data_IF_144121881492
#
_entry.id   IF_144121881492
#
_cell.length_a   1.000
_cell.length_b   1.000
_cell.length_c   1.000
_cell.angle_alpha   90.00
_cell.angle_beta   90.00
_cell.angle_gamma   90.00
#
_symmetry.space_group_name_H-M   'P 1'
#
loop_
_entity.id
_entity.type
_entity.pdbx_description
1 polymer ?
#
# COMPACT_ATOMS: atom_id res chain seq x y z
N UNK A 1 18.16 37.33 -14.53
CA UNK A 1 17.96 36.22 -14.99
C UNK A 1 16.64 35.74 -14.51
N UNK A 2 17.35 35.02 -13.34
CA UNK A 2 16.36 34.67 -12.09
C UNK A 2 14.71 35.22 -11.75
N UNK A 3 15.22 36.22 -11.56
CA UNK A 3 13.83 37.76 -11.15
C UNK A 3 13.28 37.55 -12.38
N UNK A 4 14.04 38.00 -13.91
CA UNK A 4 12.95 37.77 -14.61
C UNK A 4 12.16 36.74 -15.66
N UNK A 5 12.49 35.66 -14.61
CA UNK A 5 12.22 34.92 -15.14
C UNK A 5 10.45 33.97 -13.80
N UNK A 6 11.12 34.85 -12.97
CA UNK A 6 9.86 34.46 -11.78
C UNK A 6 8.47 35.43 -12.18
N UNK A 7 8.85 36.40 -12.56
CA UNK A 7 7.62 37.26 -13.54
C UNK A 7 7.03 36.59 -14.74
N UNK A 8 7.42 35.43 -15.51
CA UNK A 8 7.06 34.63 -16.78
C UNK A 8 5.87 33.58 -16.29
N UNK A 9 7.09 32.61 -14.97
CA UNK A 9 6.35 31.33 -14.60
C UNK A 9 5.42 31.51 -13.72
N UNK A 10 4.35 32.63 -13.41
CA UNK A 10 3.60 32.85 -12.47
C UNK A 10 1.91 32.44 -12.45
N UNK A 11 2.25 31.66 -14.27
CA UNK A 11 0.76 31.19 -14.54
C UNK A 11 0.88 29.69 -14.97
N UNK A 12 1.99 29.58 -15.60
CA UNK A 12 2.30 27.84 -16.49
C UNK A 12 2.67 26.60 -15.24
N UNK A 13 1.49 25.62 -15.40
CA UNK A 13 1.29 24.54 -14.92
C UNK A 13 2.90 23.74 -15.20
N UNK A 14 3.23 23.21 -14.01
CA UNK A 14 5.08 22.12 -13.83
C UNK A 14 5.28 21.60 -15.05
N UNK A 15 4.24 20.70 -15.56
CA UNK A 15 4.14 20.22 -16.91
C UNK A 15 4.53 20.72 -18.12
N UNK A 16 3.90 22.43 -18.19
CA UNK A 16 4.47 23.28 -19.24
C UNK A 16 5.85 23.85 -19.24
N UNK A 17 6.42 24.04 -18.08
CA UNK A 17 7.63 23.96 -18.25
C UNK A 17 8.69 23.17 -18.74
N UNK A 18 8.66 22.15 -18.45
CA UNK A 18 9.20 20.82 -18.78
C UNK A 18 9.14 20.56 -19.69
N UNK A 19 7.83 20.45 -20.81
CA UNK A 19 7.99 20.25 -21.77
C UNK A 19 8.37 21.41 -22.58
N UNK A 20 8.26 22.96 -22.52
CA UNK A 20 9.24 23.53 -23.11
C UNK A 20 10.58 23.34 -22.80
N UNK A 21 11.14 22.81 -21.97
CA UNK A 21 12.85 22.53 -21.83
C UNK A 21 12.88 21.52 -22.54
N UNK A 22 12.34 20.44 -22.83
CA UNK A 22 12.25 18.87 -23.90
C UNK A 22 12.33 19.74 -25.44
N UNK A 23 11.26 20.40 -25.71
CA UNK A 23 11.26 21.11 -26.77
C UNK A 23 12.23 21.81 -27.97
N UNK A 24 13.17 22.59 -26.73
CA UNK A 24 14.01 23.34 -26.98
C UNK A 24 15.71 22.69 -26.36
N UNK A 25 15.71 21.88 -26.00
CA UNK A 25 16.22 20.85 -25.99
C UNK A 25 17.31 21.26 -24.58
N UNK A 26 16.53 21.91 -23.70
CA UNK A 26 17.09 22.90 -22.63
C UNK A 26 17.29 22.11 -21.24
N UNK A 27 18.29 20.35 -21.31
CA UNK A 27 18.13 19.99 -20.04
C UNK A 27 18.58 20.85 -18.85
N UNK A 28 19.75 21.41 -19.12
CA UNK A 28 19.66 22.49 -17.15
C UNK A 28 18.62 23.00 -17.07
N UNK A 29 17.90 23.79 -17.96
CA UNK A 29 16.68 24.05 -17.19
C UNK A 29 15.65 23.18 -16.57
N UNK A 30 15.47 22.12 -17.58
CA UNK A 30 15.06 20.95 -16.74
C UNK A 30 15.74 20.27 -15.51
N UNK A 31 16.75 20.25 -14.90
CA UNK A 31 17.32 20.00 -13.90
C UNK A 31 16.97 20.84 -12.62
N UNK A 32 17.22 21.98 -13.23
CA UNK A 32 16.89 23.31 -12.38
C UNK A 32 15.63 23.35 -11.97
N UNK A 33 14.77 23.18 -12.87
CA UNK A 33 13.31 22.85 -12.56
C UNK A 33 12.99 22.02 -11.43
N UNK A 34 13.67 20.68 -12.04
CA UNK A 34 13.28 19.62 -11.18
C UNK A 34 13.74 19.73 -9.58
N UNK A 35 14.65 20.24 -10.02
CA UNK A 35 15.77 20.02 -8.36
C UNK A 35 15.05 21.25 -7.00
N UNK A 36 14.17 22.36 -8.08
CA UNK A 36 13.86 23.59 -6.92
C UNK A 36 12.33 23.12 -6.52
N UNK A 37 11.64 22.16 -6.72
CA UNK A 37 10.48 22.29 -5.95
C UNK A 37 10.29 21.48 -4.99
N UNK A 38 9.05 22.34 -4.35
CA UNK A 38 8.96 22.22 -2.51
C UNK A 38 7.81 21.25 -2.26
N UNK A 39 6.78 21.09 -4.12
CA UNK A 39 6.08 20.24 -3.86
C UNK A 39 5.40 19.20 -5.22
N UNK A 40 6.12 18.35 -5.54
CA UNK A 40 5.95 17.41 -6.60
C UNK A 40 4.27 17.49 -7.41
N UNK A 41 3.85 17.61 -8.19
CA UNK A 41 2.85 17.19 -8.68
C UNK A 41 3.37 15.62 -9.96
N UNK A 42 2.56 14.32 -9.53
CA UNK A 42 2.92 13.58 -10.73
C UNK A 42 3.11 13.93 -12.43
N UNK A 43 3.69 13.37 -12.99
CA UNK A 43 3.91 14.09 -14.33
C UNK A 43 3.46 13.01 -15.56
N UNK A 44 2.80 13.64 -16.51
CA UNK A 44 2.50 12.98 -17.68
C UNK A 44 3.40 11.95 -18.44
N UNK A 45 2.81 10.78 -18.44
CA UNK A 45 3.87 9.70 -18.83
C UNK A 45 4.72 10.10 -20.35
N UNK A 46 4.06 10.90 -20.91
CA UNK A 46 4.90 11.08 -22.16
C UNK A 46 5.71 11.88 -21.78
N UNK A 47 5.60 12.92 -21.17
CA UNK A 47 6.80 13.88 -20.84
C UNK A 47 7.86 13.32 -19.76
N UNK A 48 7.42 12.39 -19.07
CA UNK A 48 8.44 11.33 -17.90
C UNK A 48 9.26 10.74 -19.33
N UNK A 49 8.87 9.99 -20.30
CA UNK A 49 9.08 9.62 -21.40
C UNK A 49 10.20 10.70 -21.95
N UNK A 50 9.83 11.86 -22.36
CA UNK A 50 10.57 12.76 -23.52
C UNK A 50 11.65 13.22 -22.62
N UNK A 51 11.78 13.74 -21.38
CA UNK A 51 12.89 14.20 -20.08
C UNK A 51 14.03 12.95 -20.10
N UNK A 52 13.65 11.54 -20.46
CA UNK A 52 14.81 10.51 -20.37
C UNK A 52 15.51 10.54 -21.92
N UNK A 53 14.62 11.10 -22.54
CA UNK A 53 15.10 10.68 -24.03
C UNK A 53 16.01 12.05 -24.26
N UNK A 54 15.34 12.75 -23.69
CA UNK A 54 16.28 14.63 -23.52
C UNK A 54 17.73 14.31 -22.94
N UNK A 55 17.83 13.54 -21.40
CA UNK A 55 19.28 13.38 -20.96
C UNK A 55 19.96 12.54 -21.48
N UNK A 56 19.71 11.82 -22.49
CA UNK A 56 20.24 10.67 -23.22
C UNK A 56 21.14 11.75 -24.77
N UNK A 57 19.83 12.64 -24.98
CA UNK A 57 20.74 13.28 -26.17
C UNK A 57 21.62 14.38 -25.97
N UNK A 58 21.38 14.68 -24.70
CA UNK A 58 22.03 16.39 -24.81
C UNK A 58 23.34 15.49 -23.68
N UNK A 59 23.64 14.32 -22.90
CA UNK A 59 24.28 13.63 -22.07
C UNK A 59 24.52 14.14 -20.86
N UNK A 60 23.42 14.35 -20.33
CA UNK A 60 22.77 15.00 -18.72
C UNK A 60 22.29 13.81 -17.86
N UNK A 61 22.90 12.73 -17.47
CA UNK A 61 22.34 11.67 -16.62
C UNK A 61 21.73 12.49 -15.55
N UNK A 62 22.45 14.04 -14.91
CA UNK A 62 21.53 14.14 -13.46
C UNK A 62 19.97 14.73 -13.35
N UNK A 63 19.84 14.38 -14.82
CA UNK A 63 18.39 14.83 -15.24
C UNK A 63 17.28 13.35 -14.73
N UNK A 64 17.75 12.30 -14.96
CA UNK A 64 17.60 11.30 -14.83
C UNK A 64 17.28 11.07 -13.35
N UNK A 65 18.44 11.53 -12.64
CA UNK A 65 18.37 11.34 -11.49
C UNK A 65 17.31 12.11 -10.53
N UNK A 66 17.07 13.25 -11.17
CA UNK A 66 15.98 14.19 -10.83
C UNK A 66 14.74 13.85 -10.70
N UNK A 67 14.28 13.31 -11.88
CA UNK A 67 13.47 12.79 -12.50
C UNK A 67 12.94 11.36 -11.55
N UNK A 68 13.80 10.94 -11.49
CA UNK A 68 13.38 9.59 -10.67
C UNK A 68 12.94 9.91 -9.06
N UNK A 69 13.98 11.13 -8.73
CA UNK A 69 13.71 11.52 -7.47
C UNK A 69 11.78 12.04 -7.19
N UNK A 70 11.38 12.70 -8.33
CA UNK A 70 10.16 13.20 -8.55
C UNK A 70 9.32 12.18 -8.84
N UNK A 71 9.71 10.99 -9.67
CA UNK A 71 8.84 9.84 -9.64
C UNK A 71 8.45 8.95 -8.24
N UNK A 72 9.77 9.06 -7.73
CA UNK A 72 10.23 8.43 -5.94
C UNK A 72 8.71 9.14 -4.97
N UNK A 73 9.28 10.49 -5.29
CA UNK A 73 8.23 11.60 -4.13
C UNK A 73 6.53 11.59 -4.70
N UNK A 74 6.33 11.28 -5.95
CA UNK A 74 4.78 11.31 -6.44
C UNK A 74 4.48 9.95 -6.40
N UNK A 75 5.13 9.12 -6.22
CA UNK A 75 4.86 7.45 -5.93
C UNK A 75 4.44 7.11 -7.34
N UNK A 76 4.93 7.66 -9.10
CA UNK A 76 3.88 7.40 -10.27
C UNK A 76 5.19 6.39 -10.21
N UNK A 77 4.01 5.06 -10.88
CA UNK A 77 5.17 3.97 -11.49
C UNK A 77 5.28 4.61 -13.07
N UNK A 78 6.51 3.56 -13.16
CA UNK A 78 6.82 4.01 -14.69
C UNK A 78 6.62 3.58 -15.44
N UNK A 79 5.76 3.78 -17.17
CA UNK A 79 5.10 3.20 -17.96
C UNK A 79 6.05 2.32 -19.08
N UNK A 80 5.07 1.70 -19.86
CA UNK A 80 6.30 1.09 -21.27
C UNK A 80 6.83 1.68 -21.59
N UNK A 81 6.88 3.05 -22.30
CA UNK A 81 7.32 3.99 -23.15
C UNK A 81 8.52 4.60 -22.13
N UNK A 82 8.23 5.14 -21.27
CA UNK A 82 9.50 5.42 -20.05
C UNK A 82 10.47 4.31 -19.76
N UNK A 83 10.08 3.48 -19.58
CA UNK A 83 10.73 1.83 -19.47
C UNK A 83 11.71 1.64 -20.58
N UNK A 84 10.85 1.64 -21.93
CA UNK A 84 12.05 1.63 -23.11
C UNK A 84 12.68 2.69 -23.45
N UNK A 85 12.61 4.19 -23.08
CA UNK A 85 13.31 5.25 -23.21
C UNK A 85 14.38 4.91 -22.03
N UNK A 86 13.82 4.58 -20.68
CA UNK A 86 15.11 4.18 -19.76
C UNK A 86 15.95 2.99 -20.22
N UNK A 87 16.20 2.24 -20.66
CA UNK A 87 16.79 1.77 -21.36
C UNK A 87 17.45 1.47 -22.60
N UNK A 88 17.05 2.43 -23.06
CA UNK A 88 17.93 3.13 -24.30
C UNK A 88 19.34 4.38 -23.59
N UNK A 89 18.23 5.55 -22.33
CA UNK A 89 18.69 6.34 -22.03
C UNK A 89 20.14 5.01 -21.05
N UNK A 90 20.10 3.96 -19.86
CA UNK A 90 20.90 3.22 -19.27
C UNK A 90 22.20 2.71 -20.43
N UNK A 91 21.74 2.31 -21.31
CA UNK A 91 22.44 1.58 -22.15
C UNK A 91 23.47 2.63 -22.80
N UNK A 92 23.02 3.70 -22.69
CA UNK A 92 23.97 5.08 -23.23
C UNK A 92 25.39 5.66 -22.67
N UNK A 93 24.83 5.59 -21.44
CA UNK A 93 25.75 5.75 -20.11
C UNK A 93 27.25 5.26 -20.46
N UNK A 94 28.80 6.33 -19.71
CA UNK A 94 29.32 5.84 -20.49
C UNK A 94 30.01 4.73 -19.38
N UNK A 95 29.45 4.60 -17.77
CA UNK A 95 29.35 3.46 -17.67
C UNK A 95 27.94 2.18 -18.17
N UNK A 96 27.81 1.77 -18.95
CA UNK A 96 26.41 1.05 -19.10
C UNK A 96 25.43 0.76 -18.05
N UNK A 97 24.12 1.06 -17.82
CA UNK A 97 23.62 0.18 -16.44
C UNK A 97 22.88 -0.78 -16.74
N UNK A 98 23.07 -1.78 -16.14
CA UNK A 98 22.05 -3.26 -16.46
C UNK A 98 20.64 -2.43 -15.93
N UNK A 99 19.57 -3.32 -16.95
CA UNK A 99 18.27 -2.19 -16.81
C UNK A 99 17.27 -3.62 -17.11
N UNK A 100 16.80 -4.10 -16.26
CA UNK A 100 16.06 -5.79 -16.15
C UNK A 100 14.92 -5.81 -15.34
N UNK A 101 13.75 -6.10 -16.13
CA UNK A 101 12.40 -6.62 -15.50
C UNK A 101 13.04 -7.38 -14.30
N UNK A 102 12.41 -7.49 -13.33
CA UNK A 102 11.91 -7.90 -11.67
C UNK A 102 10.88 -8.10 -11.30
N UNK A 103 10.56 -9.01 -10.08
CA UNK A 103 10.00 -8.97 -9.49
C UNK A 103 10.37 -9.04 -8.42
N UNK A 104 9.42 -8.72 -7.01
CA UNK A 104 9.89 -8.49 -5.79
C UNK A 104 9.35 -9.30 -4.97
N UNK A 105 9.74 -10.63 -3.82
CA UNK A 105 9.22 -11.41 -3.07
C UNK A 105 8.56 -10.75 -1.76
N UNK A 106 7.68 -11.55 -1.61
CA UNK A 106 6.93 -10.81 -0.27
C UNK A 106 7.47 -10.15 1.03
N UNK A 107 9.10 -10.97 1.02
CA UNK A 107 9.95 -10.11 2.14
C UNK A 107 10.72 -8.89 1.48
N UNK A 108 10.21 -8.79 0.42
CA UNK A 108 10.72 -7.49 -0.07
C UNK A 108 12.32 -7.34 -0.97
N UNK A 109 12.48 -9.07 -1.13
CA UNK A 109 13.81 -8.91 -1.83
C UNK A 109 13.66 -9.15 -3.56
N UNK A 110 14.64 -8.05 -4.44
CA UNK A 110 14.55 -8.13 -5.72
C UNK A 110 14.82 -9.28 -6.00
N UNK A 111 14.62 -10.00 -7.55
CA UNK A 111 15.06 -11.47 -7.78
C UNK A 111 15.94 -11.41 -8.97
N UNK A 112 16.55 -10.40 -8.97
CA UNK A 112 17.60 -10.17 -9.95
C UNK A 112 18.81 -9.78 -9.85
N UNK A 113 18.67 -9.13 -8.47
CA UNK A 113 19.91 -8.58 -7.60
C UNK A 113 20.24 -9.04 -5.93
N UNK A 114 18.65 -9.54 -5.54
CA UNK A 114 19.07 -10.00 -4.23
C UNK A 114 18.96 -8.74 -3.13
N UNK A 115 19.18 -7.39 -3.93
CA UNK A 115 18.50 -6.03 -3.14
C UNK A 115 17.38 -6.12 -1.75
N UNK A 116 17.87 -5.66 -1.03
CA UNK A 116 16.23 -5.83 0.21
C UNK A 116 15.58 -4.05 -0.14
N UNK A 117 14.18 -4.15 -0.41
CA UNK A 117 13.80 -2.98 -0.56
C UNK A 117 13.01 -2.49 0.57
N UNK A 118 13.13 -1.12 0.69
CA UNK A 118 12.93 -0.63 2.13
C UNK A 118 11.44 -0.92 2.37
N UNK A 119 11.30 -0.60 4.24
CA UNK A 119 9.91 -0.72 4.26
C UNK A 119 8.55 -0.12 4.14
N UNK A 120 7.91 -0.40 3.64
CA UNK A 120 6.58 0.49 3.51
C UNK A 120 6.20 1.25 4.22
N UNK A 121 6.40 1.25 5.92
CA UNK A 121 5.91 1.75 6.90
C UNK A 121 7.33 2.09 8.05
N UNK A 122 7.59 3.36 8.11
CA UNK A 122 8.51 3.53 9.28
C UNK A 122 7.78 3.53 10.52
N UNK A 123 8.38 3.35 11.81
CA UNK A 123 7.93 3.69 13.28
C UNK A 123 6.93 5.29 13.50
N UNK A 124 7.74 6.41 12.65
CA UNK A 124 7.06 7.63 12.71
C UNK A 124 6.18 7.61 11.89
N UNK A 125 5.72 6.63 10.97
CA UNK A 125 4.67 6.64 9.94
C UNK A 125 3.31 5.89 10.70
N UNK A 126 3.86 5.07 11.66
CA UNK A 126 3.22 4.51 12.06
C UNK A 126 2.20 5.23 13.66
N UNK A 127 3.07 5.97 14.04
CA UNK A 127 2.84 6.42 15.03
C UNK A 127 1.52 7.61 14.63
N UNK A 128 2.46 8.22 13.87
CA UNK A 128 1.54 9.61 12.83
C UNK A 128 -0.21 9.08 12.41
N UNK A 129 -0.19 8.17 11.98
CA UNK A 129 -1.33 7.21 11.73
C UNK A 129 -2.19 7.07 12.71
N UNK A 130 -1.87 6.09 13.69
CA UNK A 130 -1.92 5.85 15.05
C UNK A 130 -2.95 6.91 16.03
N UNK A 131 -2.35 8.33 15.59
CA UNK A 131 -2.87 9.50 16.02
C UNK A 131 -3.77 10.13 15.63
N UNK A 132 -4.10 10.28 13.78
CA UNK A 132 -5.00 10.76 13.72
C UNK A 132 -5.86 9.84 13.20
N UNK A 133 -5.98 8.27 13.27
CA UNK A 133 -7.14 7.47 13.55
C UNK A 133 -7.62 7.71 15.12
N UNK A 134 -7.24 7.73 15.74
CA UNK A 134 -7.08 7.50 17.45
C UNK A 134 -8.32 9.50 17.42
N UNK A 135 -7.79 10.63 16.69
CA UNK A 135 -8.13 11.77 17.30
C UNK A 135 -9.48 11.89 15.99
N UNK A 136 -9.25 11.66 14.70
CA UNK A 136 -10.67 11.30 14.52
C UNK A 136 -11.87 10.35 15.01
N UNK A 137 -11.50 9.28 16.02
CA UNK A 137 -12.31 8.48 16.05
C UNK A 137 -13.11 8.90 17.45
N UNK A 138 -12.24 9.95 18.20
CA UNK A 138 -12.70 10.81 19.34
C UNK A 138 -13.24 12.36 19.22
N UNK A 139 -13.47 12.36 17.35
CA UNK A 139 -13.86 14.25 17.27
C UNK A 139 -15.44 13.86 17.53
N UNK A 140 -16.02 14.84 18.26
CA UNK A 140 -17.29 14.78 18.30
C UNK A 140 -18.07 15.41 16.61
N UNK A 141 -17.14 16.26 15.99
CA UNK A 141 -17.87 16.05 14.39
C UNK A 141 -18.22 15.07 13.47
N UNK A 142 -17.79 13.64 13.72
CA UNK A 142 -17.75 12.52 13.10
C UNK A 142 -18.85 11.50 12.76
N UNK A 143 -20.03 11.81 14.56
CA UNK A 143 -21.41 11.57 14.34
C UNK A 143 -20.93 9.94 14.68
N UNK A 144 -19.85 9.45 15.33
CA UNK A 144 -19.71 8.51 16.21
C UNK A 144 -20.96 8.25 17.56
N UNK A 145 -21.25 7.01 17.24
CA UNK A 145 -22.43 6.60 18.23
C UNK A 145 -21.95 5.76 20.11
N UNK A 146 -22.45 6.65 20.80
CA UNK A 146 -21.83 6.53 21.83
C UNK A 146 -21.95 4.83 22.63
N UNK A 147 -22.11 3.86 21.57
CA UNK A 147 -21.62 2.52 21.77
C UNK A 147 -20.63 2.52 21.10
N UNK A 148 -20.29 2.90 19.73
CA UNK A 148 -18.82 3.20 19.53
C UNK A 148 -17.68 3.63 20.37
N UNK A 149 -17.88 4.79 21.12
CA UNK A 149 -17.06 4.64 22.25
C UNK A 149 -16.73 3.92 22.95
N UNK A 150 -17.60 3.66 23.72
CA UNK A 150 -17.77 2.05 24.84
C UNK A 150 -17.09 1.19 24.04
N UNK A 151 -17.26 0.61 22.87
CA UNK A 151 -16.79 -0.36 22.62
C UNK A 151 -15.23 -0.30 22.16
N UNK A 152 -14.66 1.06 21.73
CA UNK A 152 -13.05 1.25 21.77
C UNK A 152 -12.34 1.32 23.16
N UNK A 153 -13.42 1.79 24.19
CA UNK A 153 -13.02 1.84 25.11
C UNK A 153 -12.83 0.89 26.03
N UNK A 154 -13.85 -0.36 25.36
CA UNK A 154 -13.47 -1.70 25.89
C UNK A 154 -12.24 -2.28 25.12
N UNK A 155 -12.06 -2.39 23.84
CA UNK A 155 -11.28 -2.65 22.86
C UNK A 155 -9.82 -2.18 23.55
N UNK A 156 -9.81 -1.20 23.98
CA UNK A 156 -8.24 -0.89 24.24
C UNK A 156 -8.13 -1.28 26.03
N UNK A 157 -8.58 -1.71 26.67
CA UNK A 157 -9.07 -2.36 27.90
C UNK A 157 -8.14 -3.88 27.68
N UNK A 158 -8.90 -4.67 26.69
CA UNK A 158 -8.67 -5.96 26.09
C UNK A 158 -7.36 -5.82 25.66
N UNK A 159 -6.78 -4.60 24.97
CA UNK A 159 -5.41 -4.79 24.19
C UNK A 159 -4.52 -4.59 25.24
N UNK A 160 -4.70 -3.64 26.51
CA UNK A 160 -3.56 -3.61 27.53
C UNK A 160 -3.42 -4.72 28.46
N UNK A 161 -4.65 -5.44 28.47
CA UNK A 161 -4.51 -6.73 29.59
C UNK A 161 -4.09 -7.86 29.23
N UNK A 162 -3.74 -8.01 27.84
CA UNK A 162 -2.90 -9.18 27.30
C UNK A 162 -1.58 -9.45 27.28
N UNK A 163 -0.63 -10.07 27.61
CA UNK A 163 0.96 -10.19 27.85
C UNK A 163 1.57 -10.70 26.22
N UNK A 164 0.71 -11.11 25.61
CA UNK A 164 1.82 -10.75 24.27
C UNK A 164 0.75 -9.76 23.54
N UNK A 165 1.23 -9.00 22.69
CA UNK A 165 0.15 -8.20 21.61
C UNK A 165 0.06 -9.08 20.20
N UNK A 166 -0.80 -8.88 19.68
CA UNK A 166 -1.54 -9.51 18.52
C UNK A 166 -0.84 -9.69 17.20
N UNK A 167 -0.62 -10.43 16.63
CA UNK A 167 0.22 -10.93 15.55
C UNK A 167 -1.20 -10.61 14.24
N UNK A 168 -2.20 -11.00 14.46
CA UNK A 168 -3.32 -10.04 13.46
C UNK A 168 -4.71 -9.78 14.20
N UNK A 169 -5.05 -9.17 13.35
CA UNK A 169 -6.83 -8.83 13.57
C UNK A 169 -7.52 -9.63 12.39
N UNK A 170 -7.99 -10.01 13.28
CA UNK A 170 -9.51 -10.41 11.66
C UNK A 170 -10.62 -9.65 11.65
N UNK A 171 -11.23 -9.27 10.93
CA UNK A 171 -12.22 -8.69 10.50
C UNK A 171 -13.54 -9.76 10.18
N UNK A 172 -14.39 -10.10 11.67
CA UNK A 172 -14.60 -11.63 11.32
C UNK A 172 -16.31 -11.49 10.67
N UNK A 173 -16.72 -10.18 10.68
CA UNK A 173 -18.00 -10.35 10.05
C UNK A 173 -17.52 -10.31 8.20
N UNK A 174 -16.41 -9.32 7.56
CA UNK A 174 -16.52 -9.62 6.27
C UNK A 174 -15.91 -10.93 6.15
N UNK A 175 -14.83 -11.17 6.89
CA UNK A 175 -14.26 -12.87 6.23
C UNK A 175 -15.07 -13.82 6.62
N UNK A 176 -16.81 -13.76 7.61
CA UNK A 176 -17.49 -14.86 7.12
C UNK A 176 -18.45 -14.97 5.64
N UNK A 177 -18.12 -13.86 4.78
CA UNK A 177 -18.74 -13.73 3.52
C UNK A 177 -18.21 -13.74 2.86
N UNK A 178 -16.82 -14.38 2.59
CA UNK A 178 -16.02 -14.19 1.69
C UNK A 178 -16.40 -15.17 0.36
N UNK A 179 -16.92 -16.20 0.78
CA UNK A 179 -16.96 -17.54 -0.20
C UNK A 179 -18.46 -17.40 -0.48
N UNK A 180 -19.01 -16.48 0.00
CA UNK A 180 -20.60 -16.84 0.05
C UNK A 180 -20.95 -15.57 0.21
N UNK A 181 -22.46 -15.29 -0.21
CA UNK A 181 -23.28 -14.55 0.55
C UNK A 181 -24.14 -14.70 2.20
N UNK A 182 -23.79 -15.89 2.32
CA UNK A 182 -24.62 -16.21 3.49
C UNK A 182 -23.03 -16.42 4.40
N UNK A 183 -23.56 -16.05 5.57
CA UNK A 183 -22.51 -16.11 6.75
C UNK A 183 -22.11 -17.51 6.87
N UNK A 184 -20.82 -17.61 7.34
CA UNK A 184 -20.18 -18.77 7.60
C UNK A 184 -19.40 -19.01 8.49
N UNK A 185 -19.57 -19.77 10.09
CA UNK A 185 -18.39 -19.54 10.70
C UNK A 185 -17.35 -20.29 10.42
N UNK A 186 -17.75 -21.82 9.85
CA UNK A 186 -17.03 -22.53 9.39
C UNK A 186 -15.45 -21.59 8.52
N UNK A 187 -15.65 -20.48 7.76
CA UNK A 187 -15.05 -20.37 6.92
C UNK A 187 -13.93 -19.36 8.42
N UNK A 188 -14.41 -18.78 8.89
CA UNK A 188 -13.88 -17.51 9.59
C UNK A 188 -12.87 -19.24 10.65
N UNK A 189 -13.39 -19.79 10.94
CA UNK A 189 -12.21 -20.97 11.61
C UNK A 189 -11.26 -21.56 10.66
N UNK A 190 -11.52 -21.69 9.79
CA UNK A 190 -10.23 -22.00 8.54
C UNK A 190 -9.51 -21.18 7.90
N UNK A 191 -9.77 -19.77 8.45
CA UNK A 191 -8.78 -18.71 8.61
C UNK A 191 -7.91 -18.59 9.79
N UNK A 192 -9.04 -18.73 10.63
CA UNK A 192 -8.18 -18.71 12.10
C UNK A 192 -7.25 -19.89 11.90
N UNK A 193 -7.53 -20.76 11.67
CA UNK A 193 -6.56 -22.08 11.85
C UNK A 193 -5.10 -21.86 11.13
N UNK A 194 -5.63 -21.11 9.82
CA UNK A 194 -4.57 -20.95 8.70
C UNK A 194 -3.34 -19.79 9.37
N UNK A 195 -4.22 -18.82 9.94
CA UNK A 195 -3.55 -17.73 10.93
C UNK A 195 -2.44 -18.13 12.08
N UNK A 196 -3.36 -18.79 12.78
CA UNK A 196 -2.12 -19.43 14.13
C UNK A 196 -1.49 -20.27 13.97
N UNK A 197 -1.51 -21.24 13.13
CA UNK A 197 -0.19 -21.95 12.05
C UNK A 197 0.90 -21.54 11.70
N UNK A 198 0.55 -19.83 10.74
CA UNK A 198 1.86 -19.23 10.21
C UNK A 198 2.51 -18.20 11.14
N UNK A 199 1.55 -17.83 11.84
CA UNK A 199 2.00 -15.88 12.02
C UNK A 199 2.77 -15.96 13.70
N UNK A 200 2.45 -17.48 14.29
CA UNK A 200 3.31 -17.67 15.64
C UNK A 200 3.22 -17.03 16.46
N UNK A 201 1.71 -16.53 16.90
CA UNK A 201 1.67 -15.56 17.64
C UNK A 201 0.10 -15.14 18.10
N UNK A 202 -0.62 -14.56 19.00
CA UNK A 202 -2.25 -14.69 18.97
C UNK A 202 -2.72 -13.74 18.16
N UNK A 203 -3.99 -14.56 17.49
CA UNK A 203 -5.08 -13.53 16.62
C UNK A 203 -5.84 -13.17 17.42
N UNK A 204 -6.44 -12.07 17.35
CA UNK A 204 -7.29 -11.52 17.33
C UNK A 204 -8.89 -11.82 16.48
N UNK A 205 -10.22 -12.01 16.45
CA UNK A 205 -11.45 -11.86 16.06
C UNK A 205 -11.97 -10.40 16.56
N UNK A 206 -12.59 -9.78 16.17
CA UNK A 206 -13.09 -8.61 15.71
C UNK A 206 -14.54 -9.01 15.11
N UNK A 207 -15.73 -8.82 16.19
CA UNK A 207 -17.22 -9.95 15.88
C UNK A 207 -18.15 -9.07 15.74
N UNK A 208 -19.26 -9.00 15.30
CA UNK A 208 -20.29 -8.69 15.84
C UNK A 208 -21.16 -9.62 16.82
N UNK A 209 -22.03 -9.43 17.69
CA UNK A 209 -22.77 -10.22 18.76
C UNK A 209 -23.63 -11.21 18.16
N UNK A 210 -24.20 -11.02 16.62
CA UNK A 210 -24.98 -12.10 16.21
C UNK A 210 -23.69 -13.43 15.99
N UNK A 211 -22.33 -13.06 15.10
CA UNK A 211 -21.55 -13.76 14.81
C UNK A 211 -21.03 -14.19 16.18
N UNK A 212 -20.61 -13.65 17.34
CA UNK A 212 -20.25 -14.26 18.38
C UNK A 212 -21.21 -15.12 19.25
N UNK A 213 -22.38 -14.79 18.86
CA UNK A 213 -23.36 -15.82 19.59
C UNK A 213 -23.96 -17.02 18.80
N UNK A 214 -23.09 -17.18 17.13
CA UNK A 214 -23.34 -18.16 16.74
C UNK A 214 -22.22 -18.83 16.84
N UNK A 215 -20.64 -18.30 17.01
CA UNK A 215 -19.61 -19.40 17.83
C UNK A 215 -19.99 -19.90 18.73
N UNK A 216 -20.42 -19.17 19.67
CA UNK A 216 -20.97 -19.62 21.28
C UNK A 216 -21.37 -21.14 21.54
N UNK A 217 -22.62 -20.88 20.03
CA UNK A 217 -23.29 -22.23 20.07
C UNK A 217 -22.86 -23.26 18.78
N UNK A 218 -21.85 -22.82 18.76
CA UNK A 218 -21.43 -24.37 17.96
C UNK A 218 -20.14 -24.65 18.74
N UNK A 219 -20.07 -25.97 19.92
CA UNK A 219 -18.88 -25.72 20.88
C UNK A 219 -18.02 -27.18 20.01
N UNK A 220 -18.06 -27.34 18.45
CA UNK A 220 -17.27 -27.11 17.43
C UNK A 220 -16.42 -26.33 17.37
N UNK A 221 -16.52 -24.90 17.29
CA UNK A 221 -15.83 -24.14 16.79
C UNK A 221 -14.40 -23.65 17.84
N UNK A 222 -14.84 -23.90 18.91
CA UNK A 222 -13.69 -24.14 20.37
C UNK A 222 -13.12 -25.71 20.41
N UNK A 223 -13.21 -26.55 19.70
CA UNK A 223 -12.77 -27.93 19.54
C UNK A 223 -11.96 -28.19 18.77
N UNK A 224 -12.17 -27.40 17.18
CA UNK A 224 -11.53 -27.57 16.03
C UNK A 224 -10.18 -26.81 15.52
N UNK A 225 -10.33 -26.06 16.53
CA UNK A 225 -8.98 -24.98 16.81
C UNK A 225 -8.21 -25.57 17.74
N UNK A 226 -6.65 -26.06 17.26
CA UNK A 226 -5.77 -26.66 18.21
C UNK A 226 -5.64 -25.91 19.47
N UNK A 227 -5.45 -26.65 20.50
CA UNK A 227 -5.10 -26.12 21.98
C UNK A 227 -3.54 -24.94 21.86
N UNK A 228 -2.93 -25.43 21.25
CA UNK A 228 -1.96 -25.19 21.41
C UNK A 228 -1.87 -23.59 20.33
N UNK A 229 -3.23 -23.12 19.20
CA UNK A 229 -3.34 -22.25 19.05
C UNK A 229 -4.21 -20.68 20.19
N UNK A 230 -3.64 -19.40 20.09
CA UNK A 230 -3.70 -18.58 20.85
C UNK A 230 -4.48 -17.56 19.82
N UNK A 231 -5.69 -18.04 20.17
CA UNK A 231 -6.97 -16.84 19.22
C UNK A 231 -8.06 -16.01 20.72
N UNK A 232 -8.39 -14.85 20.32
CA UNK A 232 -9.12 -14.07 20.96
C UNK A 232 -10.01 -13.78 20.15
N UNK A 233 -11.68 -13.78 21.11
CA UNK A 233 -12.93 -12.66 20.69
C UNK A 233 -13.08 -12.17 20.89
N UNK A 234 -13.25 -10.53 20.44
CA UNK A 234 -13.87 -9.37 20.76
C UNK A 234 -14.96 -9.24 19.91
N UNK A 235 -16.36 -8.82 20.90
CA UNK A 235 -17.31 -8.96 20.34
C UNK A 235 -17.77 -7.58 20.53
N UNK A 236 -17.95 -6.66 18.88
CA UNK A 236 -18.61 -5.28 19.39
C UNK A 236 -20.26 -5.68 19.43
N UNK A 237 -20.26 -4.41 19.92
CA UNK A 237 -22.48 -4.04 20.67
C UNK A 237 -23.21 -3.03 19.77
N UNK A 238 -22.07 -2.91 18.42
CA UNK A 238 -23.27 -1.79 17.62
C UNK A 238 -23.80 -2.92 16.57
N UNK A 239 -24.68 -2.51 15.94
CA UNK A 239 -25.65 -2.77 14.95
C UNK A 239 -25.70 -2.11 13.25
N UNK A 240 -25.08 -0.87 13.77
CA UNK A 240 -25.58 0.39 12.48
C UNK A 240 -23.89 0.98 11.84
N UNK A 241 -22.74 1.04 12.77
CA UNK A 241 -21.33 1.62 12.66
C UNK A 241 -20.18 0.62 12.02
N UNK A 242 -19.86 0.60 11.29
CA UNK A 242 -18.81 -0.01 10.72
C UNK A 242 -18.00 -0.82 11.72
N UNK A 243 -17.88 -2.17 12.14
CA UNK A 243 -16.52 -2.94 12.45
C UNK A 243 -15.56 -2.20 12.40
N UNK A 244 -15.27 -2.28 10.69
CA UNK A 244 -13.68 -2.31 10.39
C UNK A 244 -13.06 -0.86 11.09
N UNK A 245 -13.63 0.27 11.92
CA UNK A 245 -12.85 0.79 12.74
C UNK A 245 -12.29 0.54 13.43
N UNK A 246 -12.95 -0.47 14.63
CA UNK A 246 -12.88 -1.52 15.48
C UNK A 246 -12.11 -2.20 15.32
N UNK A 247 -11.60 -2.69 13.94
CA UNK A 247 -10.39 -3.66 13.25
C UNK A 247 -8.95 -2.64 13.08
N UNK A 248 -9.41 -1.57 12.00
CA UNK A 248 -8.52 -0.88 12.14
C UNK A 248 -7.68 -0.13 13.78
N UNK A 249 -8.32 0.23 14.19
CA UNK A 249 -7.91 0.85 16.00
C UNK A 249 -7.27 -0.45 16.73
N UNK A 250 -7.84 -1.30 16.41
CA UNK A 250 -7.20 -2.31 17.19
C UNK A 250 -6.02 -3.04 16.47
N UNK A 251 -5.67 -3.01 15.47
CA UNK A 251 -4.46 -3.29 14.94
C UNK A 251 -3.53 -2.39 15.10
N UNK A 252 -3.84 -0.88 14.65
CA UNK A 252 -2.82 0.20 14.92
C UNK A 252 -2.29 0.45 16.22
N UNK A 253 -3.31 0.08 17.18
CA UNK A 253 -2.86 0.09 18.74
C UNK A 253 -2.22 -1.24 19.38
N UNK A 254 -2.19 -2.43 18.79
CA UNK A 254 -0.97 -3.71 18.63
C UNK A 254 0.08 -3.30 18.43
N UNK A 255 0.42 -2.34 17.06
CA UNK A 255 1.50 -2.09 16.94
C UNK A 255 1.67 -2.01 15.33
N UNK A 256 2.71 -1.76 15.13
CA UNK A 256 3.39 -1.25 13.57
C UNK A 256 3.64 -3.18 12.25
N UNK A 257 3.46 -3.62 13.12
CA UNK A 257 3.77 -5.50 12.55
C UNK A 257 1.92 -6.04 12.73
N UNK A 258 1.31 -5.49 13.07
CA UNK A 258 0.10 -6.31 13.48
C UNK A 258 -0.26 -6.63 12.06
N UNK A 259 -0.77 -7.49 11.58
CA UNK A 259 -1.83 -7.50 10.33
C UNK A 259 -3.23 -7.11 10.32
N UNK A 260 -3.80 -7.12 9.09
CA UNK A 260 -5.50 -7.15 9.46
C UNK A 260 -5.90 -8.18 8.28
N UNK A 261 -6.95 -8.82 8.58
CA UNK A 261 -7.32 -9.89 7.64
C UNK A 261 -9.07 -8.89 7.01
N UNK A 262 -9.05 -8.76 5.73
CA UNK A 262 -10.34 -8.35 5.48
C UNK A 262 -10.19 -8.08 3.87
N UNK A 263 -11.08 -8.46 3.70
CA UNK A 263 -11.37 -7.86 1.68
C UNK A 263 -11.72 -6.47 1.96
N UNK A 264 -12.49 -5.85 3.12
CA UNK A 264 -13.12 -4.34 2.87
C UNK A 264 -11.45 -3.49 2.46
N UNK A 265 -12.35 -2.26 1.34
CA UNK A 265 -11.89 -1.46 1.05
C UNK A 265 -11.73 -0.06 2.20
N UNK A 266 -12.02 -0.42 3.13
CA UNK A 266 -12.46 0.71 4.00
C UNK A 266 -12.48 2.14 3.95
N UNK A 267 -12.70 2.30 2.31
CA UNK A 267 -12.74 3.29 1.73
C UNK A 267 -13.40 4.41 2.24
N UNK A 268 -14.45 4.34 3.50
CA UNK A 268 -15.26 5.49 4.54
C UNK A 268 -13.98 5.92 5.51
N UNK A 269 -13.43 4.72 6.07
CA UNK A 269 -12.66 4.89 6.93
C UNK A 269 -11.68 6.06 6.71
N UNK A 270 -10.92 5.73 5.62
CA UNK A 270 -9.92 6.82 4.89
C UNK A 270 -10.46 8.31 4.72
N UNK A 271 -11.79 7.90 4.20
CA UNK A 271 -12.38 9.25 4.39
C UNK A 271 -12.56 10.52 5.38
N UNK A 272 -12.50 10.12 6.05
CA UNK A 272 -12.51 10.15 7.88
C UNK A 272 -11.29 11.13 7.87
N UNK A 273 -9.99 10.94 7.41
CA UNK A 273 -9.03 11.37 7.41
C UNK A 273 -8.41 12.52 6.79
N UNK A 274 -7.24 13.79 6.45
CA UNK A 274 -7.35 14.55 5.83
C UNK A 274 -5.97 13.96 5.36
N UNK A 275 -5.99 14.54 4.22
CA UNK A 275 -5.64 14.05 2.48
C UNK A 275 -3.93 13.24 3.41
N UNK A 276 -3.52 13.70 3.48
CA UNK A 276 -1.65 13.31 3.98
C UNK A 276 -2.16 11.91 4.55
N UNK A 277 -2.77 11.94 5.73
CA UNK A 277 -3.25 10.56 6.56
C UNK A 277 -3.53 9.95 5.86
N UNK A 278 -4.92 10.52 4.76
CA UNK A 278 -5.66 9.19 3.99
C UNK A 278 -4.71 8.39 2.98
N UNK A 279 -3.70 9.15 2.70
CA UNK A 279 -2.32 8.75 1.83
C UNK A 279 -1.88 7.45 2.52
N UNK A 280 -1.53 7.97 4.11
CA UNK A 280 -0.63 6.75 4.94
C UNK A 280 -1.46 5.94 5.24
N UNK A 281 -2.81 5.97 5.12
CA UNK A 281 -3.70 4.89 5.65
C UNK A 281 -3.34 4.01 4.53
N UNK A 282 -3.75 3.91 3.06
CA UNK A 282 -3.45 3.50 1.59
C UNK A 282 -2.01 2.72 2.05
N UNK A 283 -1.01 3.41 2.08
CA UNK A 283 0.23 2.59 2.39
C UNK A 283 0.46 1.24 3.65
N UNK A 284 0.04 1.90 4.91
CA UNK A 284 -0.39 1.01 6.09
C UNK A 284 -1.40 -0.14 5.55
N UNK A 285 -2.56 -0.08 4.61
CA UNK A 285 -3.70 -0.98 4.30
C UNK A 285 -2.89 -1.69 3.14
N UNK A 286 -2.14 -1.30 2.19
CA UNK A 286 -1.16 -2.23 1.15
C UNK A 286 -0.59 -3.08 2.07
N UNK A 287 0.40 -2.69 2.81
CA UNK A 287 1.22 -3.16 3.60
C UNK A 287 0.95 -4.30 4.56
N UNK A 288 -0.44 -4.21 5.09
CA UNK A 288 -0.59 -4.90 6.12
C UNK A 288 -2.06 -5.60 6.35
N UNK A 289 -2.99 -5.37 5.02
CA UNK A 289 -3.98 -6.07 4.64
C UNK A 289 -3.59 -7.38 3.86
N UNK A 290 -4.30 -8.39 4.85
CA UNK A 290 -4.65 -10.20 4.39
C UNK A 290 -5.50 -9.91 3.50
N UNK A 291 -5.84 -10.53 2.32
CA UNK A 291 -7.02 -11.05 1.92
C UNK A 291 -7.39 -12.42 1.51
N UNK A 292 -8.56 -12.34 1.58
CA UNK A 292 -8.89 -13.66 1.48
C UNK A 292 -9.26 -14.15 0.05
N UNK A 293 -9.05 -15.45 -0.54
CA UNK A 293 -9.36 -15.83 -1.94
C UNK A 293 -10.87 -16.45 -1.72
N UNK A 294 -11.97 -15.38 -2.63
CA UNK A 294 -13.11 -16.11 -2.40
C UNK A 294 -13.29 -17.77 -2.34
N UNK A 295 -12.63 -17.88 -3.84
CA UNK A 295 -12.98 -19.18 -4.08
C UNK A 295 -12.29 -20.81 -3.03
N UNK A 296 -10.87 -20.35 -2.85
CA UNK A 296 -10.28 -21.25 -2.04
C UNK A 296 -9.89 -21.21 -0.48
N UNK A 297 -10.48 -19.83 -0.19
CA UNK A 297 -10.17 -19.08 1.15
C UNK A 297 -9.02 -19.33 1.66
N UNK A 298 -8.09 -19.47 0.79
CA UNK A 298 -6.02 -18.88 0.92
C UNK A 298 -6.22 -17.27 1.42
N UNK A 299 -5.41 -17.59 1.95
CA UNK A 299 -4.76 -16.13 2.25
C UNK A 299 -3.66 -15.69 1.88
N UNK A 300 -3.79 -14.28 0.92
CA UNK A 300 -2.65 -13.72 0.28
C UNK A 300 -2.31 -12.63 1.14
N UNK A 301 -1.09 -12.85 1.63
CA UNK A 301 0.07 -11.96 2.26
C UNK A 301 0.33 -10.59 1.55
N UNK A 302 0.53 -9.37 2.08
CA UNK A 302 0.73 -8.49 1.58
C UNK A 302 2.33 -8.48 1.64
N UNK A 303 2.84 -8.09 0.58
CA UNK A 303 4.43 -7.46 0.53
C UNK A 303 5.02 -6.20 1.80
N UNK A 304 6.02 -6.69 2.53
CA UNK A 304 6.35 -5.75 3.64
C UNK A 304 7.22 -4.75 3.14
N UNK A 305 6.98 -4.07 2.22
CA UNK A 305 8.35 -3.16 1.16
C UNK A 305 7.41 -1.86 0.79
N UNK A 306 7.93 -1.07 0.55
CA UNK A 306 7.78 0.36 -0.13
C UNK A 306 7.12 0.21 -1.35
N UNK A 307 6.26 -0.01 -2.26
CA UNK A 307 5.94 0.28 -3.63
C UNK A 307 6.47 1.49 -4.44
N UNK A 308 7.10 2.43 -3.74
CA UNK A 308 7.82 3.40 -4.66
C UNK A 308 8.86 3.45 -5.22
N UNK A 309 9.51 3.71 -6.16
CA UNK A 309 11.06 4.38 -6.53
C UNK A 309 11.83 3.82 -5.68
N UNK A 310 13.00 3.66 -5.57
CA UNK A 310 14.14 3.88 -4.51
C UNK A 310 15.66 3.50 -4.92
N UNK A 311 16.15 4.31 -4.61
CA UNK A 311 17.59 4.35 -4.72
C UNK A 311 18.11 3.06 -3.71
N UNK A 312 19.15 3.02 -4.17
CA UNK A 312 20.37 1.63 -3.53
C UNK A 312 21.98 1.85 -3.88
N UNK A 313 22.74 1.39 -3.22
CA UNK A 313 24.32 1.43 -3.71
C UNK A 313 24.51 0.91 -4.80
N UNK A 314 23.79 -0.02 -5.20
CA UNK A 314 23.75 -0.72 -6.78
C UNK A 314 22.99 0.11 -7.84
N UNK A 315 22.08 1.06 -7.20
CA UNK A 315 21.42 1.61 -8.40
C UNK A 315 19.85 1.52 -8.00
N UNK A 316 19.03 1.34 -8.63
CA UNK A 316 17.36 2.02 -8.32
C UNK A 316 16.36 0.81 -8.88
N UNK A 317 15.38 0.81 -7.77
CA UNK A 317 14.28 -0.24 -8.12
C UNK A 317 12.80 1.19 -8.26
N UNK A 318 12.41 0.69 -8.99
CA UNK A 318 11.68 1.63 -10.55
C UNK A 318 10.25 0.55 -10.59
N UNK A 319 9.16 0.45 -9.73
CA UNK A 319 7.65 0.06 -10.15
C UNK A 319 7.17 0.55 -11.49
N UNK A 320 6.58 -0.65 -12.42
CA UNK A 320 6.40 0.15 -13.34
C UNK A 320 4.81 -0.66 -13.50
N UNK A 321 3.85 -0.01 -14.49
CA UNK A 321 2.49 0.03 -14.69
C UNK A 321 2.57 -0.41 -16.49
N UNK A 322 2.87 -1.85 -16.52
CA UNK A 322 2.49 -2.45 -18.49
C UNK A 322 0.94 -1.78 -19.03
N UNK A 323 -0.09 -1.44 -18.33
CA UNK A 323 -1.02 -1.39 -18.59
C UNK A 323 -1.12 0.19 -19.49
N UNK A 324 -1.91 0.21 -20.66
CA UNK A 324 -1.97 1.51 -21.66
C UNK A 324 -2.50 2.04 -21.11
N UNK A 325 -3.28 1.89 -19.56
CA UNK A 325 -4.33 3.25 -19.13
C UNK A 325 -3.91 3.39 -17.63
N UNK A 326 -2.29 3.78 -17.78
CA UNK A 326 -2.10 4.48 -16.34
C UNK A 326 -2.93 5.99 -16.15
N UNK A 327 -4.07 5.71 -15.75
CA UNK A 327 -4.13 7.49 -14.90
C UNK A 327 -4.08 7.53 -13.85
N UNK A 328 -2.99 8.56 -13.46
CA UNK A 328 -2.72 9.08 -12.34
C UNK A 328 -3.90 9.75 -10.89
N UNK A 329 -4.67 8.27 -11.06
CA UNK A 329 -5.83 8.43 -10.17
C UNK A 329 -5.11 7.79 -8.58
N UNK A 330 -5.54 9.26 -7.71
CA UNK A 330 -5.17 8.93 -5.99
C UNK A 330 -5.18 7.71 -5.55
N UNK A 331 -5.86 6.90 -6.32
CA UNK A 331 -6.18 5.14 -6.16
C UNK A 331 -5.07 3.98 -6.11
N UNK A 332 -4.35 4.56 -7.08
CA UNK A 332 -3.90 3.41 -8.03
C UNK A 332 -2.85 2.85 -7.27
N UNK A 333 -2.84 2.58 -6.10
CA UNK A 333 -2.76 1.91 -5.00
C UNK A 333 -3.08 0.27 -4.55
N UNK A 334 -4.52 1.01 -5.58
CA UNK A 334 -5.97 0.11 -4.87
C UNK A 334 -5.53 -1.17 -6.27
N UNK A 335 -5.29 -1.05 -7.56
CA UNK A 335 -5.66 -1.49 -8.70
C UNK A 335 -4.78 -2.49 -9.06
N UNK A 336 -3.33 -2.54 -8.59
CA UNK A 336 -2.11 -3.70 -9.14
C UNK A 336 -1.90 -4.58 -7.98
N UNK A 337 -2.11 -4.09 -6.55
CA UNK A 337 -2.34 -5.49 -5.32
C UNK A 337 -3.64 -5.99 -6.16
N UNK A 338 -4.94 -6.14 -6.88
CA UNK A 338 -6.16 -6.30 -6.97
C UNK A 338 -6.04 -6.77 -8.22
N UNK A 339 -5.67 -7.92 -8.89
CA UNK A 339 -5.78 -8.28 -9.73
C UNK A 339 -7.59 -8.73 -9.62
N UNK A 340 -8.73 -8.40 -10.33
CA UNK A 340 -10.00 -8.97 -10.69
C UNK A 340 -9.99 -10.51 -10.69
N UNK A 341 -10.45 -11.18 -10.02
CA UNK A 341 -10.33 -12.37 -9.85
C UNK A 341 -11.51 -12.47 -11.17
N UNK A 342 -11.50 -12.72 -12.41
CA UNK A 342 -12.40 -12.85 -12.89
C UNK A 342 -12.46 -14.31 -13.42
N UNK A 343 -13.29 -15.22 -13.13
CA UNK A 343 -13.41 -16.54 -12.84
C UNK A 343 -13.27 -17.54 -14.39
N UNK A 344 -12.77 -16.49 -14.74
CA UNK A 344 -12.73 -17.10 -16.70
C UNK A 344 -11.12 -16.75 -17.25
N UNK A 345 -10.10 -16.49 -15.83
CA UNK A 345 -9.04 -16.67 -16.54
C UNK A 345 -7.67 -17.46 -15.79
N UNK A 346 -7.76 -18.81 -16.30
CA UNK A 346 -6.56 -19.74 -15.95
C UNK A 346 -5.48 -18.93 -16.31
N UNK A 347 -5.05 -18.14 -15.72
CA UNK A 347 -3.61 -17.73 -15.75
C UNK A 347 -2.16 -18.50 -14.57
N UNK A 348 -1.77 -19.14 -15.84
CA UNK A 348 -0.32 -19.30 -15.24
C UNK A 348 0.40 -18.71 -14.03
N UNK A 349 0.66 -19.59 -13.23
CA UNK A 349 1.15 -18.79 -11.70
C UNK A 349 2.38 -18.43 -11.68
N UNK A 350 2.76 -17.80 -12.59
CA UNK A 350 4.25 -17.21 -12.91
C UNK A 350 4.15 -15.57 -12.55
N UNK A 351 4.69 -15.04 -11.62
CA UNK A 351 4.57 -13.74 -11.07
C UNK A 351 4.79 -12.91 -12.76
N UNK A 352 4.14 -11.74 -12.85
CA UNK A 352 4.88 -10.91 -13.79
C UNK A 352 5.49 -10.26 -13.32
N UNK A 353 6.06 -9.56 -13.85
CA UNK A 353 7.56 -8.58 -13.52
C UNK A 353 7.02 -6.64 -13.34
N UNK A 354 6.11 -6.73 -12.36
CA UNK A 354 5.70 -5.40 -11.65
C UNK A 354 6.94 -4.14 -11.25
N UNK A 355 8.56 -4.76 -11.45
CA UNK A 355 9.50 -3.71 -11.20
C UNK A 355 10.51 -3.44 -12.75
N UNK A 356 10.89 -2.67 -12.52
CA UNK A 356 12.88 -2.84 -12.71
C UNK A 356 13.73 -2.42 -12.54
N UNK A 357 14.48 -3.13 -12.41
CA UNK A 357 16.19 -3.16 -11.19
C UNK A 357 17.25 -2.46 -12.72
N UNK A 358 17.56 -1.17 -12.17
CA UNK A 358 18.40 -0.66 -12.45
C UNK A 358 19.95 -0.82 -12.25
N UNK A 359 20.95 -0.88 -12.49
CA UNK A 359 21.91 -1.71 -12.12
C UNK A 359 23.45 -0.95 -12.49
N UNK A 360 24.38 -0.25 -11.69
CA UNK A 360 25.89 -0.04 -12.27
C UNK A 360 26.44 -1.56 -12.22
#
# INVERSE_FOLDING_TARGET
MVEQMQGRLRVQSQSSVLAMACSERDADLAVEFLASRQSPQPLPASLVRDLVALSRETGRPDLVEQLLGVVRETRQPLTGDGVAQLRLWAASQPQPYTCELTTVSSSGVCTNCQGRLEKALTEGDHQKLLRAVTEAVHSEGLGFSPELISNLSRLQKRLSAVSSPYKVVVDGLNVSRVSSKNFSVMQVMDIVNQLTGTVGGPVLVVARKHLAKEMDQLPSFYSSVPRSHDFHVFTTHINEISDDICVIYAALTTGRHCYIVSNDHMSDNASMLGPEDAKLFSIWQASRQITVQPTTVNLLYPGDYSKSTQASEEGWHIPISLSSKATPTNDTWLVDGRRRWNEDEDVSHTPQPDWLCLRR
#
